data_IF_889611761837
#
_entry.id   IF_889611761837
#
_cell.length_a   1.000
_cell.length_b   1.000
_cell.length_c   1.000
_cell.angle_alpha   90.00
_cell.angle_beta   90.00
_cell.angle_gamma   90.00
#
_symmetry.space_group_name_H-M   'P 1'
#
loop_
_entity.id
_entity.type
_entity.pdbx_description
1 polymer ?
#
# COMPACT_ATOMS: atom_id res chain seq x y z
N UNK A 1 -21.33 -38.39 6.68
CA UNK A 1 -20.61 -37.41 7.90
C UNK A 1 -19.76 -36.54 7.25
N UNK A 2 -20.68 -35.56 6.62
CA UNK A 2 -19.72 -34.27 6.06
C UNK A 2 -20.09 -33.23 6.23
N UNK A 3 -21.02 -32.83 7.00
CA UNK A 3 -22.03 -31.61 7.21
C UNK A 3 -21.57 -30.85 8.79
N UNK A 4 -21.38 -31.89 9.24
CA UNK A 4 -20.77 -30.95 10.68
C UNK A 4 -19.43 -30.02 10.71
N UNK A 5 -18.28 -30.68 10.24
CA UNK A 5 -17.38 -29.44 9.83
C UNK A 5 -17.47 -28.31 9.24
N UNK A 6 -18.39 -28.15 7.80
CA UNK A 6 -19.28 -27.23 7.56
C UNK A 6 -19.41 -26.13 8.18
N UNK A 7 -20.82 -27.01 9.47
CA UNK A 7 -21.46 -26.34 10.26
C UNK A 7 -21.11 -25.58 11.26
N UNK A 8 -19.40 -26.22 11.61
CA UNK A 8 -18.66 -25.92 12.36
C UNK A 8 -17.97 -24.69 11.94
N UNK A 9 -17.70 -24.73 11.20
CA UNK A 9 -17.09 -23.57 10.50
C UNK A 9 -17.27 -22.55 10.23
N UNK A 10 -18.93 -22.64 9.46
CA UNK A 10 -19.83 -21.52 9.19
C UNK A 10 -20.19 -20.93 10.82
N UNK A 11 -20.43 -21.78 11.97
CA UNK A 11 -20.55 -20.94 13.70
C UNK A 11 -19.25 -20.32 13.61
N UNK A 12 -17.91 -20.85 13.70
CA UNK A 12 -17.25 -20.14 13.56
C UNK A 12 -16.58 -18.74 12.67
N UNK A 13 -17.14 -18.81 11.75
CA UNK A 13 -17.40 -17.76 11.01
C UNK A 13 -18.29 -16.66 11.09
N UNK A 14 -19.12 -16.90 11.47
CA UNK A 14 -20.37 -15.95 12.37
C UNK A 14 -19.67 -15.42 13.35
N UNK A 15 -19.46 -16.46 14.43
CA UNK A 15 -18.58 -15.63 16.05
C UNK A 15 -17.71 -14.69 15.37
N UNK A 16 -16.66 -15.00 14.62
CA UNK A 16 -15.10 -14.33 14.50
C UNK A 16 -16.33 -12.54 13.71
N UNK A 17 -17.12 -13.18 12.63
CA UNK A 17 -17.84 -11.49 11.91
C UNK A 17 -18.29 -11.05 13.07
N UNK A 18 -18.91 -11.47 14.15
CA UNK A 18 -20.01 -10.65 14.90
C UNK A 18 -18.47 -9.57 15.89
N UNK A 19 -17.57 -10.48 16.74
CA UNK A 19 -16.52 -10.03 17.09
C UNK A 19 -15.70 -8.71 16.45
N UNK A 20 -15.80 -8.76 15.17
CA UNK A 20 -14.81 -7.97 14.14
C UNK A 20 -16.23 -7.05 14.34
N UNK A 21 -17.05 -7.06 13.84
CA UNK A 21 -18.21 -5.99 14.13
C UNK A 21 -18.13 -5.35 15.80
N UNK A 22 -17.60 -5.56 16.82
CA UNK A 22 -17.95 -5.30 18.08
C UNK A 22 -16.65 -4.52 18.22
N UNK A 23 -15.19 -4.71 17.54
CA UNK A 23 -14.20 -4.57 17.28
C UNK A 23 -14.57 -2.86 16.78
N UNK A 24 -14.80 -3.07 15.61
CA UNK A 24 -15.27 -2.15 14.60
C UNK A 24 -16.17 -0.64 14.94
N UNK A 25 -17.19 -1.56 16.15
CA UNK A 25 -17.86 -0.38 17.03
C UNK A 25 -16.92 0.54 18.11
N UNK A 26 -16.53 -0.34 18.52
CA UNK A 26 -14.92 0.19 20.16
C UNK A 26 -13.94 0.75 18.96
N UNK A 27 -13.09 0.14 18.00
CA UNK A 27 -12.28 1.06 17.52
C UNK A 27 -12.53 1.82 16.25
N UNK A 28 -13.65 2.80 16.52
CA UNK A 28 -13.39 4.09 15.12
C UNK A 28 -12.32 5.28 15.88
N UNK A 29 -11.11 4.84 15.84
CA UNK A 29 -10.31 6.12 16.06
C UNK A 29 -10.81 7.82 15.40
N UNK A 30 -11.67 7.49 14.97
CA UNK A 30 -12.61 8.81 14.05
C UNK A 30 -13.46 9.08 14.44
N UNK A 31 -13.94 8.49 15.99
CA UNK A 31 -15.78 8.76 16.67
C UNK A 31 -15.87 10.01 17.17
N UNK A 32 -14.30 10.89 17.11
CA UNK A 32 -14.53 12.29 17.54
C UNK A 32 -14.69 13.33 16.37
N UNK A 33 -15.82 13.76 16.73
CA UNK A 33 -16.44 15.15 16.63
C UNK A 33 -16.38 15.34 14.57
N UNK A 34 -15.94 14.67 13.62
CA UNK A 34 -16.47 14.77 12.36
C UNK A 34 -17.08 14.23 11.83
N UNK A 35 -18.59 13.64 12.52
CA UNK A 35 -19.23 12.54 11.95
C UNK A 35 -20.82 12.98 11.07
N UNK A 36 -20.04 14.70 11.34
CA UNK A 36 -21.53 15.49 11.34
C UNK A 36 -20.39 17.12 10.52
N UNK A 37 -19.40 17.14 10.44
CA UNK A 37 -18.53 18.01 9.88
C UNK A 37 -19.22 18.43 8.23
N UNK A 38 -19.98 18.83 7.34
CA UNK A 38 -19.99 19.36 6.21
C UNK A 38 -18.75 19.52 5.66
N UNK A 39 -18.01 18.83 4.92
CA UNK A 39 -16.76 18.80 4.30
C UNK A 39 -17.00 20.33 3.51
N UNK A 40 -15.98 21.09 3.76
CA UNK A 40 -16.17 22.08 3.45
C UNK A 40 -15.63 22.24 1.47
N UNK A 41 -16.10 23.16 0.96
CA UNK A 41 -16.06 22.92 -0.71
C UNK A 41 -14.65 23.10 -0.47
N UNK A 42 -13.99 21.40 -1.30
CA UNK A 42 -11.89 21.35 -1.30
C UNK A 42 -12.16 22.59 -2.85
N UNK A 43 -11.34 23.46 -2.69
CA UNK A 43 -11.12 23.90 -3.96
C UNK A 43 -10.86 23.25 -4.71
N UNK A 44 -11.58 23.03 -6.35
CA UNK A 44 -10.92 22.11 -7.42
C UNK A 44 -10.26 22.50 -7.51
N UNK A 45 -9.46 21.44 -7.47
CA UNK A 45 -7.84 21.39 -7.92
C UNK A 45 -7.73 22.03 -9.15
N UNK A 46 -7.34 23.03 -9.93
CA UNK A 46 -6.75 23.48 -11.09
C UNK A 46 -6.08 22.67 -11.78
N UNK A 47 -7.03 22.52 -13.11
CA UNK A 47 -6.42 21.38 -14.00
C UNK A 47 -5.00 22.05 -14.12
N UNK A 48 -4.58 23.08 -14.22
CA UNK A 48 -2.63 23.67 -14.22
C UNK A 48 -2.14 23.24 -13.22
N UNK A 49 -2.61 23.02 -11.96
CA UNK A 49 -2.11 22.67 -10.70
C UNK A 49 -1.67 20.92 -10.55
N UNK A 50 -2.62 20.27 -11.52
CA UNK A 50 -2.51 18.56 -12.01
C UNK A 50 -1.64 18.34 -12.18
N UNK A 51 -1.18 19.10 -13.82
CA UNK A 51 -0.45 19.44 -14.93
C UNK A 51 1.24 19.74 -13.88
N UNK A 52 1.46 20.54 -13.63
CA UNK A 52 2.47 20.74 -12.69
C UNK A 52 2.88 19.54 -11.68
N UNK A 53 1.90 19.11 -10.56
CA UNK A 53 2.33 18.02 -9.76
C UNK A 53 2.84 16.65 -10.43
N UNK A 54 1.82 16.66 -11.97
CA UNK A 54 2.21 15.33 -12.76
C UNK A 54 3.97 15.88 -13.49
N UNK A 55 3.71 16.61 -13.76
CA UNK A 55 5.55 17.06 -14.03
C UNK A 55 6.80 16.82 -13.55
N UNK A 56 6.30 17.37 -12.31
CA UNK A 56 7.11 17.42 -11.19
C UNK A 56 7.24 15.57 -10.54
N UNK A 57 6.68 15.32 -10.52
CA UNK A 57 6.25 13.51 -10.12
C UNK A 57 7.41 13.03 -11.34
N UNK A 58 7.05 12.74 -12.95
CA UNK A 58 7.81 12.77 -13.40
C UNK A 58 9.11 12.80 -13.92
N UNK A 59 9.45 14.01 -13.51
CA UNK A 59 11.13 14.63 -13.57
C UNK A 59 11.90 13.75 -12.22
N UNK A 60 11.26 13.93 -10.90
CA UNK A 60 11.65 12.92 -9.88
C UNK A 60 11.70 11.41 -10.62
N UNK A 61 10.69 10.61 -11.02
CA UNK A 61 11.12 9.39 -11.14
C UNK A 61 12.06 9.24 -12.13
N UNK A 62 12.22 10.05 -12.91
CA UNK A 62 13.27 9.90 -13.99
C UNK A 62 14.54 9.88 -13.50
N UNK A 63 14.77 10.73 -12.37
CA UNK A 63 16.05 10.90 -11.20
C UNK A 63 16.24 9.34 -10.67
N UNK A 64 14.79 9.20 -10.16
CA UNK A 64 14.99 8.04 -9.38
C UNK A 64 15.48 7.19 -10.27
N UNK A 65 14.66 6.82 -11.27
CA UNK A 65 15.10 5.23 -11.97
C UNK A 65 16.30 5.13 -12.48
N UNK A 66 17.07 6.18 -12.67
CA UNK A 66 18.71 6.23 -13.18
C UNK A 66 19.41 6.35 -12.10
N UNK A 67 19.09 6.77 -10.96
CA UNK A 67 19.99 6.12 -9.53
C UNK A 67 19.46 4.54 -9.47
N UNK A 68 18.63 3.83 -9.55
CA UNK A 68 18.26 2.66 -9.34
C UNK A 68 19.43 1.73 -10.25
N UNK A 69 19.22 2.14 -11.62
CA UNK A 69 19.89 1.37 -12.64
C UNK A 69 21.11 1.71 -12.85
N UNK A 70 22.01 2.79 -11.82
CA UNK A 70 23.38 2.59 -11.77
C UNK A 70 24.03 1.81 -10.88
N UNK A 71 23.01 1.65 -9.52
CA UNK A 71 23.43 1.02 -8.38
C UNK A 71 23.21 -0.49 -9.14
N UNK A 72 22.12 -0.86 -10.01
CA UNK A 72 21.85 -2.08 -10.03
C UNK A 72 22.54 -2.73 -11.04
N UNK A 73 23.36 -1.53 -11.93
CA UNK A 73 24.11 -2.18 -12.91
C UNK A 73 25.57 -2.42 -11.93
N UNK A 74 26.05 -1.71 -10.81
CA UNK A 74 27.45 -1.52 -10.09
C UNK A 74 27.23 -2.94 -9.18
N UNK A 75 26.66 -3.44 -8.73
CA UNK A 75 25.90 -4.52 -7.92
C UNK A 75 26.18 -5.75 -8.68
N UNK A 76 25.71 -5.65 -10.35
CA UNK A 76 26.10 -6.73 -10.94
C UNK A 76 27.09 -6.94 -11.66
N UNK A 77 27.98 -6.07 -11.61
CA UNK A 77 29.63 -5.67 -11.88
C UNK A 77 30.27 -6.89 -10.94
N UNK A 78 29.65 -5.79 -9.45
CA UNK A 78 31.25 -6.74 -8.53
C UNK A 78 30.69 -8.23 -8.49
N UNK A 79 29.18 -8.75 -8.70
CA UNK A 79 28.82 -9.97 -8.52
C UNK A 79 29.46 -10.73 -9.65
N UNK A 80 29.28 -10.27 -10.89
CA UNK A 80 30.54 -11.05 -12.17
C UNK A 80 31.86 -10.97 -12.16
N UNK A 81 32.35 -9.79 -11.09
CA UNK A 81 33.82 -9.64 -10.79
C UNK A 81 34.27 -11.09 -9.65
N UNK A 82 33.16 -11.40 -8.42
CA UNK A 82 33.19 -12.26 -7.62
C UNK A 82 32.82 -13.51 -8.49
N UNK A 83 32.04 -13.98 -9.51
CA UNK A 83 31.60 -14.74 -9.73
C UNK A 83 33.52 -15.42 -10.76
N UNK A 84 33.78 -14.65 -11.52
CA UNK A 84 34.66 -14.94 -12.66
C UNK A 84 35.81 -15.46 -11.78
N UNK A 85 36.66 -14.23 -10.29
CA UNK A 85 37.47 -14.49 -9.77
C UNK A 85 37.17 -16.23 -8.86
N UNK A 86 36.20 -16.62 -8.93
CA UNK A 86 35.86 -17.90 -7.82
C UNK A 86 36.19 -19.04 -8.79
N UNK A 87 35.67 -18.89 -10.40
CA UNK A 87 35.44 -20.21 -11.05
C UNK A 87 36.96 -19.85 -11.65
N UNK A 88 37.91 -19.23 -11.84
CA UNK A 88 39.04 -19.48 -12.38
C UNK A 88 40.19 -18.69 -11.79
#
# INVERSE_FOLDING_TARGET
MGGEGAMMAAINSLKNNRSLMSKRKENKPFSGSYAGIELKEFPKASKTDLLKIREKLQRENKIRTRKHFVILTLVLVIFAFIIYRYLF
#
